data_IF_157109832886
#
_entry.id   IF_157109832886
#
_cell.length_a   1.000
_cell.length_b   1.000
_cell.length_c   1.000
_cell.angle_alpha   90.00
_cell.angle_beta   90.00
_cell.angle_gamma   90.00
#
_symmetry.space_group_name_H-M   'P 1'
#
loop_
_entity.id
_entity.type
_entity.pdbx_description
1 polymer ?
#
# COMPACT_ATOMS: atom_id res chain seq x y z
N UNK A 1 3.15 33.29 15.49
CA UNK A 1 4.08 31.84 14.96
C UNK A 1 2.86 31.79 14.02
N UNK A 2 3.61 31.39 12.51
CA UNK A 2 2.82 30.77 11.27
C UNK A 2 3.26 29.58 11.48
N UNK A 3 1.79 28.89 11.37
CA UNK A 3 2.17 27.68 11.37
C UNK A 3 1.87 26.99 9.30
N UNK A 4 2.98 26.51 9.28
CA UNK A 4 2.72 25.93 7.49
C UNK A 4 2.29 24.94 7.18
N UNK A 5 2.05 24.49 6.13
CA UNK A 5 1.79 22.93 6.03
C UNK A 5 2.20 22.64 4.83
N UNK A 6 2.36 21.32 4.03
CA UNK A 6 2.89 20.85 3.07
C UNK A 6 1.56 20.08 2.33
N UNK A 7 1.34 20.49 1.14
CA UNK A 7 -0.03 19.93 0.35
C UNK A 7 0.10 18.73 -0.01
N UNK A 8 -1.12 18.41 -0.73
CA UNK A 8 -1.34 16.99 -0.63
C UNK A 8 -0.18 16.30 -2.27
N UNK A 9 0.16 15.06 -1.77
CA UNK A 9 0.87 14.05 -2.64
C UNK A 9 -0.38 14.08 -4.10
N UNK A 10 0.00 13.70 -5.39
CA UNK A 10 -0.47 13.64 -6.52
C UNK A 10 -1.40 12.35 -6.32
N UNK A 11 -2.25 12.34 -7.11
CA UNK A 11 -3.37 11.19 -7.13
C UNK A 11 -2.63 10.06 -8.43
N UNK A 12 -2.78 9.10 -7.75
CA UNK A 12 -1.72 7.76 -9.06
C UNK A 12 -3.31 7.50 -9.59
N UNK A 13 -2.98 6.93 -10.55
CA UNK A 13 -4.03 6.54 -11.64
C UNK A 13 -4.07 5.26 -11.64
N UNK A 14 -5.60 4.57 -11.29
CA UNK A 14 -6.40 3.35 -11.17
C UNK A 14 -6.72 2.67 -12.89
N UNK A 15 -6.20 3.09 -13.84
CA UNK A 15 -6.35 2.55 -15.13
C UNK A 15 -4.77 2.21 -15.68
N UNK A 16 -3.93 2.18 -15.26
CA UNK A 16 -2.20 2.02 -15.79
C UNK A 16 -2.13 0.78 -15.63
N UNK A 17 -0.79 -0.03 -16.11
CA UNK A 17 -0.24 -1.24 -15.67
C UNK A 17 0.34 -1.34 -14.54
N UNK A 18 0.92 -0.04 -13.60
CA UNK A 18 1.10 -0.56 -12.02
C UNK A 18 0.21 -0.70 -11.27
N UNK A 19 -1.18 -0.26 -11.29
CA UNK A 19 -2.50 -0.58 -10.07
C UNK A 19 -2.34 -1.94 -10.99
N UNK A 20 -2.91 -1.92 -11.97
CA UNK A 20 -3.09 -3.65 -12.62
C UNK A 20 -2.20 -4.41 -12.22
N UNK A 21 -0.60 -4.58 -12.29
CA UNK A 21 0.13 -5.18 -11.37
C UNK A 21 -0.05 -5.80 -9.93
N UNK A 22 -0.37 -4.30 -9.08
CA UNK A 22 -1.15 -4.30 -7.64
C UNK A 22 -2.10 -4.90 -7.43
N UNK A 23 -3.01 -5.00 -8.46
CA UNK A 23 -4.35 -5.60 -8.39
C UNK A 23 -3.93 -7.38 -8.09
N UNK A 24 -3.66 -7.68 -9.29
CA UNK A 24 -2.95 -9.34 -9.73
C UNK A 24 -2.56 -9.76 -8.49
N UNK A 25 -1.19 -8.92 -8.27
CA UNK A 25 -0.39 -9.53 -7.08
C UNK A 25 -1.34 -9.27 -5.64
N UNK A 26 -2.17 -8.65 -5.41
CA UNK A 26 -3.03 -9.32 -4.40
C UNK A 26 -3.95 -10.13 -4.44
N UNK A 27 -4.57 -10.57 -5.79
CA UNK A 27 -5.68 -11.36 -5.86
C UNK A 27 -4.28 -12.80 -5.98
N UNK A 28 -3.14 -12.82 -6.12
CA UNK A 28 -2.34 -13.97 -6.16
C UNK A 28 -1.89 -14.79 -4.88
N UNK A 29 -1.70 -13.55 -3.83
CA UNK A 29 -2.14 -13.75 -2.27
C UNK A 29 -3.07 -13.79 -1.64
N UNK A 30 -4.21 -13.05 -2.20
CA UNK A 30 -5.88 -12.89 -1.24
C UNK A 30 -6.84 -13.55 -2.01
N UNK A 31 -6.40 -14.27 -3.02
CA UNK A 31 -7.41 -15.21 -3.86
C UNK A 31 -8.76 -14.32 -4.34
N UNK A 32 -9.68 -14.44 -3.98
CA UNK A 32 -10.96 -13.66 -3.96
C UNK A 32 -11.18 -12.15 -3.60
N UNK A 33 -10.25 -11.59 -3.35
CA UNK A 33 -9.99 -10.61 -2.77
C UNK A 33 -10.61 -9.27 -3.77
N UNK A 34 -11.99 -8.72 -2.74
CA UNK A 34 -12.26 -7.43 -3.69
C UNK A 34 -11.07 -5.81 -3.65
N UNK A 35 -10.64 -5.60 -5.01
CA UNK A 35 -10.01 -4.62 -4.92
C UNK A 35 -10.31 -3.39 -5.31
N UNK A 36 -10.13 -2.21 -4.44
CA UNK A 36 -11.04 -1.05 -4.50
C UNK A 36 -9.87 0.11 -4.55
N UNK A 37 -9.90 1.10 -4.99
CA UNK A 37 -8.60 2.07 -4.65
C UNK A 37 -9.62 3.30 -3.31
N UNK A 38 -9.08 3.37 -2.11
CA UNK A 38 -8.88 4.36 -1.22
C UNK A 38 -8.54 5.55 -0.92
N UNK A 39 -8.98 6.75 -0.31
CA UNK A 39 -8.21 8.06 -0.19
C UNK A 39 -7.55 7.41 1.15
N UNK A 40 -6.08 7.57 1.18
CA UNK A 40 -5.63 8.06 2.08
C UNK A 40 -4.95 8.61 2.63
N UNK A 41 -5.87 9.76 4.01
CA UNK A 41 -5.66 10.56 4.73
C UNK A 41 -4.16 10.99 5.24
N UNK A 42 -3.78 9.68 6.04
CA UNK A 42 -2.37 9.74 6.46
C UNK A 42 -0.88 10.33 5.61
N UNK A 43 0.16 10.67 6.58
CA UNK A 43 1.28 11.63 5.94
C UNK A 43 2.22 10.41 5.64
N UNK A 44 2.71 10.08 4.06
CA UNK A 44 3.84 9.33 3.82
C UNK A 44 4.60 9.67 3.06
N UNK A 45 5.74 9.06 3.01
CA UNK A 45 7.30 9.20 1.99
C UNK A 45 6.14 9.74 0.36
N UNK A 46 5.43 9.27 0.17
CA UNK A 46 4.77 9.39 -1.04
C UNK A 46 5.02 10.87 -1.98
N UNK A 47 4.77 11.90 -1.04
CA UNK A 47 5.21 13.69 -1.36
C UNK A 47 6.58 13.56 -1.72
N UNK A 48 7.65 12.87 -1.75
CA UNK A 48 8.76 13.14 -1.79
C UNK A 48 8.88 11.96 -3.02
N UNK A 49 8.70 11.06 -3.06
CA UNK A 49 8.40 10.10 -4.60
C UNK A 49 7.63 11.10 -5.65
N UNK A 50 6.62 11.93 -5.97
CA UNK A 50 6.17 12.63 -6.19
C UNK A 50 7.07 13.73 -7.79
N UNK A 51 8.27 13.33 -7.03
CA UNK A 51 9.51 14.45 -8.02
C UNK A 51 9.84 13.27 -9.02
N UNK A 52 9.86 12.04 -8.58
CA UNK A 52 10.93 10.74 -9.40
C UNK A 52 9.99 10.23 -10.33
N UNK A 53 8.28 9.86 -9.63
CA UNK A 53 7.25 8.85 -10.05
C UNK A 53 6.00 9.86 -10.44
N UNK A 54 5.44 9.28 -11.36
CA UNK A 54 4.10 9.61 -12.08
C UNK A 54 3.35 8.84 -11.10
N UNK A 55 3.31 7.62 -10.67
CA UNK A 55 2.47 7.16 -9.68
C UNK A 55 3.08 6.43 -8.86
N UNK A 56 2.61 6.83 -7.39
CA UNK A 56 2.89 6.51 -6.11
C UNK A 56 1.91 6.01 -5.41
N UNK A 57 1.63 4.34 -5.03
CA UNK A 57 1.02 3.31 -4.14
C UNK A 57 0.76 3.13 -3.10
N UNK A 58 0.13 3.00 -2.17
CA UNK A 58 0.16 3.01 -0.92
C UNK A 58 -0.57 1.48 -0.56
N UNK A 59 0.16 0.68 -0.20
CA UNK A 59 -0.94 -1.06 -0.25
C UNK A 59 0.04 -1.58 1.07
N UNK A 60 -0.73 -2.07 2.10
CA UNK A 60 -0.21 -2.66 3.09
C UNK A 60 -0.84 -4.35 3.48
N UNK A 61 0.14 -4.89 2.62
CA UNK A 61 -0.77 -6.25 2.51
C UNK A 61 -0.51 -7.17 3.68
N UNK A 62 -1.39 -6.93 4.42
CA UNK A 62 -1.81 -7.79 5.62
C UNK A 62 -3.29 -7.41 6.28
N UNK A 63 -3.61 -8.99 6.47
CA UNK A 63 -4.81 -8.69 7.13
C UNK A 63 -5.29 -7.53 8.41
N UNK A 64 -5.52 -7.09 8.58
CA UNK A 64 -6.05 -6.13 9.83
C UNK A 64 -7.17 -6.62 10.23
N UNK A 65 -7.07 -6.91 11.71
CA UNK A 65 -8.12 -6.66 12.94
C UNK A 65 -7.90 -5.58 13.58
N UNK A 66 -9.47 -5.47 13.92
CA UNK A 66 -9.48 -4.25 15.09
C UNK A 66 -8.54 -4.32 15.90
N UNK A 67 -8.19 -5.56 16.65
CA UNK A 67 -7.45 -5.58 17.65
C UNK A 67 -5.78 -4.69 17.18
N UNK A 68 -5.36 -5.16 15.84
CA UNK A 68 -4.36 -4.67 15.17
C UNK A 68 -4.44 -3.74 15.03
N UNK A 69 -5.30 -2.69 14.85
CA UNK A 69 -5.67 -1.14 14.69
C UNK A 69 -5.47 -0.40 15.74
N UNK A 70 -5.73 -1.42 16.83
CA UNK A 70 -5.84 -0.46 18.19
C UNK A 70 -4.06 -0.58 18.76
N UNK A 71 -3.52 -1.56 17.90
CA UNK A 71 -2.17 -1.45 18.79
C UNK A 71 -0.67 -0.45 17.61
N UNK A 72 -1.64 -0.28 16.14
CA UNK A 72 -0.43 0.58 15.37
C UNK A 72 -0.56 1.82 15.92
N UNK A 73 1.12 1.83 15.93
CA UNK A 73 1.69 3.32 16.88
C UNK A 73 1.40 3.56 18.10
N UNK A 74 1.24 1.70 18.79
CA UNK A 74 0.81 2.23 20.52
C UNK A 74 1.95 1.08 20.79
N UNK A 75 1.61 0.63 22.34
CA UNK A 75 2.14 -0.43 22.92
C UNK A 75 1.96 -2.18 22.24
N UNK A 76 3.46 -2.48 22.24
CA UNK A 76 3.38 -4.08 21.45
C UNK A 76 2.76 -3.96 20.32
N UNK A 77 2.66 -3.22 19.38
CA UNK A 77 2.90 -3.24 17.89
C UNK A 77 3.45 -4.36 17.29
N UNK A 78 2.69 -5.50 16.61
CA UNK A 78 3.26 -6.30 16.21
C UNK A 78 2.11 -7.00 15.11
N UNK A 79 2.73 -7.93 14.17
CA UNK A 79 2.25 -8.96 12.63
C UNK A 79 2.30 -9.95 13.44
N UNK A 80 1.15 -10.64 12.62
CA UNK A 80 0.85 -12.29 12.92
C UNK A 80 2.02 -12.75 11.98
N UNK A 81 2.59 -13.79 12.24
CA UNK A 81 3.50 -14.76 11.10
C UNK A 81 2.93 -15.07 9.97
N UNK A 82 1.75 -15.37 9.70
CA UNK A 82 0.94 -15.53 8.79
C UNK A 82 1.00 -14.17 7.81
N UNK A 83 0.79 -12.86 8.77
CA UNK A 83 0.58 -11.33 7.74
C UNK A 83 2.17 -11.45 7.08
N UNK A 84 3.05 -11.51 7.95
CA UNK A 84 4.42 -10.99 7.54
C UNK A 84 4.59 -11.82 6.33
N UNK A 85 4.35 -13.50 6.59
CA UNK A 85 4.25 -14.11 4.79
C UNK A 85 3.61 -13.85 3.68
N UNK A 86 2.77 -13.24 3.82
CA UNK A 86 2.10 -12.62 3.19
C UNK A 86 2.72 -11.15 2.59
N UNK A 87 2.99 -10.23 2.99
CA UNK A 87 3.54 -9.62 2.78
C UNK A 87 4.53 -9.59 1.92
N UNK A 88 5.74 -10.81 2.34
CA UNK A 88 6.46 -11.12 1.40
C UNK A 88 6.18 -11.71 0.18
N UNK A 89 5.21 -12.27 0.51
CA UNK A 89 4.96 -13.14 -1.29
C UNK A 89 3.97 -12.10 -1.55
N UNK A 90 3.52 -10.87 -1.29
CA UNK A 90 2.65 -9.56 -2.25
C UNK A 90 3.81 -9.00 -3.17
N UNK A 91 4.98 -8.63 -2.07
CA UNK A 91 6.10 -8.05 -2.48
C UNK A 91 6.58 -8.48 -3.59
N UNK A 92 6.67 -9.80 -3.43
CA UNK A 92 7.71 -10.83 -4.78
C UNK A 92 6.34 -10.65 -6.29
N UNK A 93 5.36 -11.03 -5.60
CA UNK A 93 4.07 -11.07 -7.06
C UNK A 93 4.01 -9.97 -7.52
N UNK A 94 3.88 -8.81 -6.71
CA UNK A 94 4.19 -7.35 -7.63
C UNK A 94 5.78 -7.13 -8.44
N UNK A 95 6.77 -7.70 -8.10
CA UNK A 95 8.29 -7.31 -8.85
C UNK A 95 7.44 -8.42 -10.29
N UNK A 96 7.43 -9.80 -9.98
CA UNK A 96 6.93 -10.80 -11.17
C UNK A 96 5.81 -10.06 -12.15
N UNK A 97 4.28 -9.54 -11.41
CA UNK A 97 3.85 -8.74 -12.41
C UNK A 97 4.05 -7.76 -12.77
N UNK A 98 4.82 -6.84 -12.18
CA UNK A 98 5.20 -6.02 -12.85
C UNK A 98 6.66 -6.03 -14.19
N UNK A 99 7.32 -7.21 -13.91
CA UNK A 99 8.02 -7.37 -14.88
C UNK A 99 7.84 -7.86 -16.10
N UNK A 100 6.14 -8.14 -16.60
CA UNK A 100 5.36 -8.73 -17.75
C UNK A 100 5.09 -7.70 -18.81
N UNK A 101 5.63 -5.81 -18.32
CA UNK A 101 4.65 -4.97 -19.01
C UNK A 101 5.63 -4.90 -20.07
#
# INVERSE_FOLDING_TARGET
>A
MTVTGNEASKVSSITGWPFKSIQQAARNVYGKAVIAPYLMFAGSDARQYDRISSNTYRFLPVQITSEDLNRMHGTNEHVSVENYLHAIKFYTEVIRESNKQ
#
